data_IF_450451428841
#
_entry.id   IF_450451428841
#
_cell.length_a   1.000
_cell.length_b   1.000
_cell.length_c   1.000
_cell.angle_alpha   90.00
_cell.angle_beta   90.00
_cell.angle_gamma   90.00
#
_symmetry.space_group_name_H-M   'P 1'
#
loop_
_entity.id
_entity.type
_entity.pdbx_description
1 polymer ?
#
# COMPACT_ATOMS: atom_id res chain seq x y z
N UNK A 1 17.91 15.69 2.56
CA UNK A 1 17.71 14.77 1.58
C UNK A 1 16.33 13.87 2.37
N UNK A 2 15.52 13.82 1.06
CA UNK A 2 14.48 13.12 0.69
C UNK A 2 14.70 11.49 1.49
N UNK A 3 13.99 10.89 2.31
CA UNK A 3 14.18 9.71 3.08
C UNK A 3 13.47 9.10 2.10
N UNK A 4 14.07 7.80 1.33
CA UNK A 4 13.80 7.07 1.07
C UNK A 4 12.82 5.91 1.34
N UNK A 5 11.70 5.61 1.11
CA UNK A 5 11.40 4.41 1.66
C UNK A 5 11.82 3.22 0.72
N UNK A 6 12.48 2.21 1.33
CA UNK A 6 12.72 0.89 0.92
C UNK A 6 11.33 -0.22 0.26
N UNK A 7 11.34 -0.58 -0.79
CA UNK A 7 10.46 -1.16 -1.38
C UNK A 7 9.93 -2.03 -0.02
N UNK A 8 10.51 -3.15 0.74
CA UNK A 8 10.18 -3.86 1.74
C UNK A 8 10.38 -3.55 3.18
N UNK A 9 11.53 -2.44 3.69
CA UNK A 9 11.37 -1.63 4.68
C UNK A 9 12.44 -2.78 5.60
N UNK A 10 12.55 -4.02 5.22
CA UNK A 10 13.33 -5.07 5.85
C UNK A 10 13.68 -6.59 5.53
N UNK A 11 13.39 -7.06 5.58
CA UNK A 11 13.59 -8.74 4.80
C UNK A 11 12.53 -8.91 3.77
N UNK A 12 13.22 -8.82 2.37
CA UNK A 12 12.31 -9.34 1.35
C UNK A 12 11.74 -10.32 1.23
N UNK A 13 10.78 -10.46 1.15
CA UNK A 13 9.95 -12.39 1.14
C UNK A 13 10.76 -13.37 0.34
N UNK A 14 10.70 -14.90 0.69
CA UNK A 14 11.66 -15.87 0.53
C UNK A 14 11.21 -15.69 -1.38
N UNK A 15 10.17 -15.82 -1.95
CA UNK A 15 9.97 -16.00 -3.23
C UNK A 15 10.45 -14.35 -4.25
N UNK A 16 10.84 -13.06 -3.24
CA UNK A 16 11.94 -11.91 -4.36
C UNK A 16 13.03 -12.65 -3.67
N UNK A 17 13.75 -12.95 -3.00
CA UNK A 17 14.79 -13.07 -2.54
C UNK A 17 15.48 -14.65 -3.65
N UNK A 18 14.31 -15.17 -3.77
CA UNK A 18 14.91 -16.25 -4.76
C UNK A 18 14.43 -16.03 -6.55
N UNK A 19 13.31 -14.55 -6.58
CA UNK A 19 13.68 -14.41 -8.14
C UNK A 19 14.90 -14.07 -8.94
N UNK A 20 15.86 -13.58 -8.59
CA UNK A 20 17.33 -13.67 -9.32
C UNK A 20 17.99 -14.61 -9.95
N UNK A 21 17.45 -15.51 -9.17
CA UNK A 21 17.92 -17.15 -9.25
C UNK A 21 17.37 -17.53 -10.54
N UNK A 22 16.23 -17.53 -10.62
CA UNK A 22 14.93 -18.30 -11.89
C UNK A 22 14.83 -17.08 -13.09
N UNK A 23 15.78 -15.84 -12.97
CA UNK A 23 15.48 -14.99 -13.81
C UNK A 23 16.36 -15.02 -14.67
N UNK A 24 17.96 -15.58 -14.29
CA UNK A 24 19.34 -15.98 -15.26
C UNK A 24 18.70 -16.93 -15.96
N UNK A 25 17.62 -17.56 -16.05
CA UNK A 25 17.76 -19.03 -17.14
C UNK A 25 16.85 -18.54 -17.98
N UNK A 26 16.20 -16.91 -18.23
CA UNK A 26 15.03 -16.85 -18.71
C UNK A 26 15.32 -16.09 -19.86
N UNK A 27 14.88 -16.24 -20.94
CA UNK A 27 14.94 -15.30 -22.51
C UNK A 27 14.21 -13.88 -21.93
N UNK A 28 14.26 -12.95 -22.88
CA UNK A 28 14.10 -11.42 -22.75
C UNK A 28 12.36 -11.82 -23.17
N UNK A 29 11.74 -12.28 -24.04
CA UNK A 29 10.93 -12.31 -24.86
C UNK A 29 9.47 -13.35 -23.63
N UNK A 30 9.87 -14.03 -23.41
CA UNK A 30 9.35 -14.68 -22.10
C UNK A 30 9.15 -14.27 -20.80
N UNK A 31 10.47 -13.39 -20.44
CA UNK A 31 10.33 -12.67 -19.70
C UNK A 31 8.75 -11.29 -19.45
N UNK A 32 9.50 -10.70 -20.95
CA UNK A 32 8.10 -10.03 -21.36
C UNK A 32 6.84 -10.06 -21.30
N UNK A 33 6.48 -11.60 -21.93
CA UNK A 33 4.99 -11.69 -21.52
C UNK A 33 5.02 -12.43 -19.94
N UNK A 34 5.56 -12.93 -19.46
CA UNK A 34 5.30 -12.64 -17.94
C UNK A 34 4.85 -11.88 -17.07
N UNK A 35 6.23 -10.80 -17.44
CA UNK A 35 6.00 -9.48 -16.76
C UNK A 35 4.19 -8.58 -17.21
N UNK A 36 4.20 -8.75 -18.71
CA UNK A 36 2.83 -8.38 -18.82
C UNK A 36 1.79 -9.01 -18.42
N UNK A 37 1.58 -10.80 -18.18
CA UNK A 37 0.89 -11.50 -17.66
C UNK A 37 0.66 -11.26 -15.79
N UNK A 38 1.50 -11.04 -15.42
CA UNK A 38 1.55 -10.69 -14.02
C UNK A 38 1.08 -9.17 -13.82
N UNK A 39 1.55 -8.61 -14.37
CA UNK A 39 0.73 -7.10 -14.28
C UNK A 39 -0.80 -7.03 -14.53
N UNK A 40 -1.41 -7.95 -15.28
CA UNK A 40 -2.72 -8.37 -15.46
C UNK A 40 -3.27 -8.97 -14.25
N UNK A 41 -2.50 -9.57 -13.39
CA UNK A 41 -2.85 -10.59 -12.15
C UNK A 41 -2.62 -9.26 -11.13
N UNK A 42 -2.05 -8.35 -11.13
CA UNK A 42 -1.87 -7.04 -9.99
C UNK A 42 -2.83 -6.27 -10.39
N UNK A 43 -3.11 -6.39 -11.34
CA UNK A 43 -4.60 -5.38 -11.59
C UNK A 43 -5.61 -6.11 -11.23
N UNK A 44 -5.51 -7.40 -11.07
CA UNK A 44 -7.03 -8.16 -10.76
C UNK A 44 -8.07 -8.74 -12.31
N UNK A 45 -7.04 -8.83 -13.11
CA UNK A 45 -7.63 -9.60 -14.63
C UNK A 45 -7.28 -10.87 -14.51
N UNK A 46 -8.06 -11.69 -15.36
CA UNK A 46 -7.28 -12.58 -15.15
C UNK A 46 -6.34 -13.01 -16.40
N UNK A 47 -5.53 -13.92 -15.63
CA UNK A 47 -4.25 -14.04 -16.42
C UNK A 47 -3.77 -15.90 -16.52
N UNK A 48 -4.53 -16.98 -16.15
CA UNK A 48 -4.27 -17.80 -15.96
C UNK A 48 -4.42 -18.31 -17.45
N UNK A 49 -4.88 -18.49 -18.50
CA UNK A 49 -4.56 -18.57 -19.96
C UNK A 49 -3.71 -18.74 -20.24
N UNK A 50 -3.36 -17.05 -19.90
CA UNK A 50 -1.63 -16.34 -20.45
C UNK A 50 -0.69 -17.19 -19.50
N UNK A 51 -0.27 -17.40 -18.02
CA UNK A 51 0.57 -17.96 -18.07
C UNK A 51 0.18 -19.33 -18.12
N UNK A 52 -0.41 -20.16 -18.38
CA UNK A 52 -0.83 -21.57 -19.09
C UNK A 52 0.00 -21.73 -20.22
N UNK A 53 -0.13 -20.84 -21.30
CA UNK A 53 0.45 -20.55 -22.28
C UNK A 53 2.11 -20.55 -22.26
N UNK A 54 2.20 -19.55 -21.60
CA UNK A 54 3.79 -19.61 -21.04
C UNK A 54 4.19 -20.61 -20.50
N UNK A 55 3.77 -21.83 -19.92
CA UNK A 55 4.17 -22.64 -18.95
C UNK A 55 4.47 -23.51 -20.27
N UNK A 56 3.48 -23.55 -20.88
CA UNK A 56 3.32 -25.10 -22.15
C UNK A 56 4.21 -24.85 -23.38
N UNK A 57 5.10 -23.35 -23.26
CA UNK A 57 5.76 -23.29 -24.21
C UNK A 57 7.71 -24.19 -24.03
N UNK A 58 7.37 -24.40 -22.54
CA UNK A 58 8.30 -25.56 -22.30
C UNK A 58 10.12 -24.72 -22.57
N UNK A 59 10.00 -23.81 -22.58
CA UNK A 59 11.03 -22.90 -22.74
C UNK A 59 11.91 -22.94 -21.13
N UNK A 60 10.93 -22.99 -20.16
CA UNK A 60 11.64 -22.83 -18.98
C UNK A 60 10.97 -24.18 -17.84
N UNK A 61 11.86 -24.22 -17.17
CA UNK A 61 11.36 -25.34 -16.23
C UNK A 61 10.13 -25.20 -15.06
N UNK A 62 8.93 -25.59 -15.03
CA UNK A 62 8.01 -25.49 -14.54
C UNK A 62 8.12 -24.93 -12.56
N UNK A 63 8.94 -25.91 -11.99
CA UNK A 63 9.18 -25.38 -11.58
C UNK A 63 10.37 -23.76 -11.33
N UNK A 64 10.95 -23.07 -12.00
CA UNK A 64 11.69 -22.08 -11.86
C UNK A 64 10.63 -21.05 -12.31
N UNK A 65 9.72 -21.23 -13.39
CA UNK A 65 8.42 -20.64 -13.86
C UNK A 65 7.62 -20.06 -12.86
N UNK A 66 7.18 -20.88 -11.65
CA UNK A 66 6.45 -20.66 -10.91
C UNK A 66 6.70 -20.22 -9.65
N UNK A 67 8.27 -20.06 -9.55
CA UNK A 67 9.36 -19.21 -8.47
C UNK A 67 9.20 -17.97 -8.95
N UNK A 68 9.67 -17.64 -10.39
CA UNK A 68 9.52 -16.43 -11.08
C UNK A 68 8.27 -15.67 -11.41
N UNK A 69 7.43 -16.12 -11.57
CA UNK A 69 5.94 -15.73 -11.24
C UNK A 69 5.79 -15.41 -10.07
N UNK A 70 5.64 -16.24 -9.02
CA UNK A 70 5.65 -15.44 -7.78
C UNK A 70 6.24 -14.38 -7.06
N UNK A 71 7.56 -14.49 -7.45
CA UNK A 71 8.91 -13.46 -6.93
C UNK A 71 8.27 -12.21 -7.67
N UNK A 72 7.69 -11.83 -8.59
CA UNK A 72 7.61 -10.91 -9.56
C UNK A 72 6.05 -10.51 -9.50
N UNK A 73 5.15 -11.23 -9.16
CA UNK A 73 3.93 -10.81 -8.57
C UNK A 73 3.89 -10.56 -6.86
N UNK A 74 5.22 -10.45 -6.32
CA UNK A 74 5.03 -10.27 -4.95
C UNK A 74 5.41 -8.81 -5.17
N UNK A 75 6.45 -8.68 -5.56
CA UNK A 75 7.57 -7.34 -5.83
C UNK A 75 6.61 -6.51 -7.00
N UNK A 76 5.52 -6.75 -7.90
CA UNK A 76 5.17 -5.44 -8.29
C UNK A 76 3.83 -4.91 -7.77
N UNK A 77 3.22 -6.06 -6.51
CA UNK A 77 2.69 -5.63 -5.60
C UNK A 77 2.61 -4.55 -4.51
N UNK A 78 4.03 -5.20 -3.79
CA UNK A 78 4.57 -3.81 -3.30
C UNK A 78 4.68 -2.79 -3.76
N UNK A 79 5.22 -3.09 -5.00
CA UNK A 79 5.65 -1.66 -5.55
C UNK A 79 4.99 -0.38 -5.98
N UNK A 80 3.06 -1.24 -6.84
CA UNK A 80 2.12 -0.49 -6.64
C UNK A 80 1.31 -0.59 -5.61
N UNK A 81 1.62 -0.62 -4.59
CA UNK A 81 0.95 -0.22 -3.24
C UNK A 81 1.60 0.74 -2.17
N UNK A 82 3.15 0.75 -2.84
CA UNK A 82 3.62 2.33 -1.92
C UNK A 82 3.47 3.65 -3.35
N UNK A 83 2.55 4.32 -2.93
CA UNK A 83 2.86 5.86 -3.47
C UNK A 83 4.12 6.47 -3.62
N UNK A 84 4.64 6.44 -2.28
CA UNK A 84 5.27 7.32 -2.35
C UNK A 84 6.88 6.87 -2.83
N UNK A 85 7.25 5.31 -3.62
CA UNK A 85 8.32 5.04 -3.92
C UNK A 85 8.89 5.27 -5.49
N UNK A 86 10.40 6.30 -5.12
CA UNK A 86 10.99 6.77 -6.16
C UNK A 86 12.00 5.66 -7.08
N UNK A 87 11.95 5.88 -8.05
CA UNK A 87 12.11 5.01 -8.96
C UNK A 87 13.89 4.84 -9.13
N UNK A 88 14.57 5.74 -8.58
CA UNK A 88 15.92 5.57 -8.23
C UNK A 88 16.14 4.46 -7.01
N UNK A 89 15.38 4.30 -6.00
CA UNK A 89 15.15 3.72 -4.85
C UNK A 89 15.06 2.03 -5.52
N UNK A 90 13.95 2.19 -5.75
CA UNK A 90 13.51 1.13 -6.27
C UNK A 90 14.40 0.52 -7.60
N UNK A 91 15.20 0.90 -8.21
CA UNK A 91 16.39 0.55 -8.96
C UNK A 91 17.05 -0.62 -8.20
N UNK A 92 17.93 0.66 -6.95
CA UNK A 92 18.96 0.24 -5.92
C UNK A 92 17.96 -1.33 -5.26
N UNK A 93 17.07 -1.07 -4.66
CA UNK A 93 16.35 -2.26 -3.67
C UNK A 93 16.56 -3.45 -5.32
N UNK A 94 16.33 -3.31 -6.43
CA UNK A 94 16.79 -4.41 -7.67
C UNK A 94 17.86 -4.75 -8.02
N UNK A 95 18.58 -4.00 -7.53
CA UNK A 95 20.17 -4.13 -7.92
C UNK A 95 20.91 -4.60 -6.18
N UNK A 96 20.42 -4.87 -5.42
CA UNK A 96 20.71 -5.40 -4.27
C UNK A 96 20.20 -6.88 -3.88
N UNK A 97 18.89 -6.81 -4.46
CA UNK A 97 18.31 -8.11 -5.30
C UNK A 97 18.80 -9.02 -6.29
N UNK A 98 20.07 -8.63 -6.75
CA UNK A 98 21.34 -9.40 -8.16
C UNK A 98 20.18 -9.43 -9.24
N UNK A 99 18.84 -8.61 -9.44
CA UNK A 99 18.61 -8.84 -11.08
C UNK A 99 19.40 -7.97 -11.78
N UNK A 100 19.10 -8.51 -13.15
CA UNK A 100 19.82 -7.97 -14.16
C UNK A 100 19.60 -6.64 -14.82
N UNK A 101 20.29 -6.03 -14.96
CA UNK A 101 20.02 -4.33 -15.70
C UNK A 101 18.92 -4.54 -16.91
N UNK A 102 19.16 -5.53 -17.37
CA UNK A 102 18.27 -5.58 -18.89
C UNK A 102 16.59 -5.77 -17.89
N UNK A 103 16.52 -6.57 -17.21
CA UNK A 103 14.93 -6.40 -16.36
C UNK A 103 14.93 -5.95 -16.05
N UNK A 104 15.51 -4.84 -14.99
CA UNK A 104 15.63 -3.37 -14.24
C UNK A 104 14.88 -2.54 -15.33
N UNK A 105 15.39 -2.58 -16.14
CA UNK A 105 14.34 -1.06 -16.83
C UNK A 105 13.31 -1.77 -17.34
N UNK A 106 12.75 -2.82 -17.79
CA UNK A 106 11.56 -3.14 -18.17
C UNK A 106 10.47 -3.16 -16.76
N UNK A 107 10.91 -3.94 -15.81
CA UNK A 107 9.95 -3.60 -14.48
C UNK A 107 9.82 -1.83 -13.90
N UNK A 108 11.19 -1.52 -13.96
CA UNK A 108 10.77 -0.27 -13.71
C UNK A 108 10.22 0.76 -14.63
N UNK A 109 9.54 0.37 -16.08
CA UNK A 109 8.56 0.98 -16.87
C UNK A 109 7.65 0.69 -16.54
N UNK A 110 7.43 -0.75 -16.05
CA UNK A 110 6.48 -1.57 -16.30
C UNK A 110 5.79 -0.67 -14.44
N UNK A 111 6.58 -0.28 -13.49
CA UNK A 111 6.04 0.30 -12.56
C UNK A 111 5.69 1.36 -12.47
N UNK A 112 6.65 2.29 -12.89
CA UNK A 112 6.63 4.23 -13.30
C UNK A 112 6.21 4.51 -14.51
N UNK A 113 6.09 3.57 -15.26
CA UNK A 113 5.46 3.93 -16.51
C UNK A 113 3.88 4.61 -16.64
N UNK A 114 3.08 5.07 -17.70
CA UNK A 114 1.83 6.26 -17.76
C UNK A 114 0.88 4.87 -17.09
N UNK A 115 0.78 4.69 -15.87
CA UNK A 115 -0.06 3.78 -15.92
C UNK A 115 -1.81 4.56 -16.01
N UNK A 116 -2.66 4.23 -16.13
CA UNK A 116 -3.51 4.63 -15.55
C UNK A 116 -4.11 3.19 -14.67
N UNK A 117 -3.63 3.03 -13.48
CA UNK A 117 -3.65 2.15 -12.43
C UNK A 117 -5.51 2.58 -11.97
N UNK A 118 -6.47 1.82 -12.39
CA UNK A 118 -7.59 2.06 -12.64
C UNK A 118 -7.34 1.39 -10.70
N UNK A 119 -7.81 2.18 -9.97
CA UNK A 119 -7.97 2.05 -8.72
C UNK A 119 -8.94 0.88 -7.74
N UNK A 120 -8.94 0.33 -8.85
CA UNK A 120 -10.09 -0.62 -8.52
C UNK A 120 -9.65 -2.15 -7.60
N UNK A 121 -8.36 -2.35 -8.26
CA UNK A 121 -7.70 -3.60 -6.80
C UNK A 121 -6.28 -3.26 -6.48
N UNK A 122 -6.80 -2.14 -5.31
CA UNK A 122 -5.60 -2.42 -4.09
C UNK A 122 -6.13 -2.98 -3.06
N UNK A 123 -5.58 -4.38 -2.37
CA UNK A 123 -5.94 -5.23 -1.74
C UNK A 123 -6.59 -4.55 -0.41
N UNK A 124 -7.59 -5.70 0.08
CA UNK A 124 -8.21 -5.38 1.51
C UNK A 124 -7.74 -4.08 2.15
N UNK A 125 -8.25 -3.12 1.86
CA UNK A 125 -8.14 -1.57 2.20
C UNK A 125 -9.08 -1.55 3.94
N UNK A 126 -8.19 -0.79 4.92
CA UNK A 126 -9.37 -0.38 5.73
C UNK A 126 -10.30 0.87 5.12
N UNK A 127 -11.93 0.70 5.44
CA UNK A 127 -12.18 2.29 4.81
C UNK A 127 -11.72 3.15 5.65
N UNK A 128 -11.94 4.47 4.68
CA UNK A 128 -10.71 5.93 5.08
C UNK A 128 -12.02 6.61 5.45
N UNK A 129 -11.62 7.57 6.41
CA UNK A 129 -12.45 8.55 6.76
C UNK A 129 -12.46 9.87 5.66
N UNK A 130 -13.27 10.26 4.31
CA UNK A 130 -13.08 11.17 3.01
C UNK A 130 -13.84 12.26 3.69
N UNK A 131 -14.45 12.65 4.84
CA UNK A 131 -15.02 13.46 4.81
C UNK A 131 -15.68 13.58 6.64
N UNK A 132 -15.50 14.49 7.62
CA UNK A 132 -15.55 14.68 8.69
C UNK A 132 -16.11 16.33 8.86
N UNK A 133 -17.10 15.72 9.55
CA UNK A 133 -17.80 17.05 10.09
C UNK A 133 -18.61 17.21 11.51
N UNK A 134 -18.55 18.45 12.08
CA UNK A 134 -18.68 18.70 14.16
C UNK A 134 -19.49 19.49 14.07
N UNK A 135 -20.67 19.92 14.98
CA UNK A 135 -21.46 20.72 15.56
C UNK A 135 -21.34 20.57 16.73
N UNK A 136 -21.53 22.07 17.66
CA UNK A 136 -21.97 21.96 18.88
C UNK A 136 -23.08 22.50 19.31
N UNK A 137 -24.12 21.87 19.81
CA UNK A 137 -25.66 22.26 19.81
C UNK A 137 -25.70 22.66 21.80
N UNK A 138 -26.38 23.53 21.98
CA UNK A 138 -26.37 23.99 23.06
C UNK A 138 -27.83 24.31 23.42
N UNK A 139 -28.39 23.77 24.44
CA UNK A 139 -29.73 23.38 25.18
C UNK A 139 -30.07 24.91 25.72
N UNK A 140 -30.44 26.07 25.88
CA UNK A 140 -30.98 26.74 26.66
C UNK A 140 -32.08 26.81 27.30
N UNK A 141 -32.25 26.48 28.27
CA UNK A 141 -32.93 26.21 29.72
C UNK A 141 -34.00 27.50 30.23
N UNK A 142 -35.09 28.10 30.13
CA UNK A 142 -35.05 29.56 30.57
C UNK A 142 -36.02 28.86 32.22
N UNK A 143 -36.77 27.36 32.36
CA UNK A 143 -37.39 27.58 33.60
C UNK A 143 -36.17 26.96 34.82
N UNK A 144 -36.76 27.30 35.70
CA UNK A 144 -36.30 27.26 37.25
C UNK A 144 -36.06 25.77 37.48
N UNK A 145 -36.54 24.86 36.67
CA UNK A 145 -35.51 23.40 36.87
C UNK A 145 -34.66 22.62 36.22
N UNK A 146 -33.65 23.41 36.57
CA UNK A 146 -32.39 22.91 36.60
C UNK A 146 -32.25 22.00 35.21
N UNK A 147 -32.35 21.85 34.03
CA UNK A 147 -31.06 21.74 33.01
C UNK A 147 -30.36 22.66 32.46
N UNK A 148 -29.00 22.79 33.28
CA UNK A 148 -28.17 23.30 33.18
C UNK A 148 -27.63 23.12 31.19
N UNK A 149 -26.97 24.41 30.76
CA UNK A 149 -26.55 24.69 29.97
C UNK A 149 -25.61 23.00 29.59
N UNK A 150 -26.19 21.44 28.81
CA UNK A 150 -25.51 21.19 28.40
C UNK A 150 -25.10 20.33 27.01
N UNK A 151 -23.92 21.09 26.64
CA UNK A 151 -23.42 21.28 25.47
C UNK A 151 -23.42 19.82 24.90
N UNK A 152 -24.39 19.20 23.71
CA UNK A 152 -24.23 18.14 23.11
C UNK A 152 -23.33 18.39 21.49
N UNK A 153 -22.62 17.40 21.35
CA UNK A 153 -21.52 17.85 19.93
C UNK A 153 -22.06 16.09 19.33
N UNK A 154 -22.79 17.07 18.19
CA UNK A 154 -23.32 15.97 16.87
C UNK A 154 -21.89 15.89 16.07
N UNK A 155 -21.53 14.50 15.79
CA UNK A 155 -20.31 14.59 14.32
C UNK A 155 -21.24 13.26 13.54
N UNK A 156 -20.29 13.99 12.16
CA UNK A 156 -20.98 12.84 11.00
C UNK A 156 -19.47 12.52 10.43
N UNK A 157 -19.39 11.52 10.15
CA UNK A 157 -18.21 10.88 9.38
C UNK A 157 -18.74 10.22 7.94
N UNK A 158 -18.00 10.76 6.51
CA UNK A 158 -18.58 9.94 5.35
C UNK A 158 -17.06 8.95 4.97
N UNK A 159 -17.31 7.66 4.95
CA UNK A 159 -16.43 7.03 4.77
C UNK A 159 -16.24 6.52 3.68
N UNK A 160 -15.31 5.71 3.15
CA UNK A 160 -14.61 5.06 1.33
C UNK A 160 -15.43 4.57 1.57
N UNK A 161 -15.88 3.68 1.70
CA UNK A 161 -17.49 2.68 1.26
C UNK A 161 -18.32 3.63 0.92
N UNK A 162 -18.56 4.67 1.31
CA UNK A 162 -20.02 5.22 0.97
C UNK A 162 -20.71 5.09 2.38
N UNK A 163 -20.34 4.71 3.67
CA UNK A 163 -21.28 4.71 4.82
C UNK A 163 -21.17 6.29 5.05
N UNK A 164 -22.08 6.46 5.38
CA UNK A 164 -22.23 7.83 6.16
C UNK A 164 -22.51 7.22 7.41
N UNK A 165 -21.75 7.91 9.07
CA UNK A 165 -22.25 7.58 9.96
C UNK A 165 -22.33 8.81 10.88
N UNK A 166 -23.38 8.97 11.50
CA UNK A 166 -23.78 10.37 12.29
C UNK A 166 -23.90 9.84 13.93
N UNK A 167 -23.43 10.26 14.89
CA UNK A 167 -23.72 10.18 15.97
C UNK A 167 -23.10 11.01 17.04
N UNK A 168 -23.94 11.18 18.18
CA UNK A 168 -23.75 12.36 19.58
C UNK A 168 -23.03 12.10 20.33
N UNK A 169 -21.87 12.64 20.77
CA UNK A 169 -20.84 12.84 21.40
C UNK A 169 -20.94 13.59 22.59
N UNK A 170 -21.16 12.62 23.99
CA UNK A 170 -20.97 13.60 25.16
C UNK A 170 -19.71 14.29 25.22
N UNK A 171 -19.48 15.71 26.06
CA UNK A 171 -18.03 16.29 26.04
C UNK A 171 -17.63 15.46 26.90
N UNK A 172 -17.52 14.22 27.82
CA UNK A 172 -16.33 13.66 28.44
C UNK A 172 -15.78 13.05 26.97
N UNK A 173 -16.46 11.73 26.26
CA UNK A 173 -16.28 11.20 25.48
C UNK A 173 -15.28 11.83 23.99
N UNK A 174 -15.80 13.48 24.17
CA UNK A 174 -14.97 14.27 23.05
C UNK A 174 -13.47 14.20 23.64
N UNK A 175 -13.80 15.03 25.36
CA UNK A 175 -12.39 15.46 25.40
C UNK A 175 -11.11 13.31 25.11
N UNK A 176 -11.98 12.40 25.62
CA UNK A 176 -11.17 11.40 25.65
C UNK A 176 -10.64 10.98 24.60
N UNK A 177 -11.67 11.22 23.25
CA UNK A 177 -11.04 11.18 21.64
C UNK A 177 -9.85 12.11 21.76
N UNK A 178 -10.46 13.42 21.97
CA UNK A 178 -8.86 14.50 21.90
C UNK A 178 -7.52 13.45 22.22
N UNK A 179 -7.45 13.00 23.50
CA UNK A 179 -6.35 12.85 24.28
C UNK A 179 -6.45 11.86 23.09
N UNK A 180 -7.07 10.39 23.20
CA UNK A 180 -6.48 9.14 22.64
C UNK A 180 -5.94 9.54 21.19
N UNK A 181 -6.97 10.23 20.22
CA UNK A 181 -6.03 10.93 18.80
C UNK A 181 -4.98 11.43 19.04
N UNK A 182 -4.38 12.63 19.86
CA UNK A 182 -3.19 12.68 20.39
C UNK A 182 -1.93 12.15 20.70
N UNK A 183 -2.45 11.48 21.09
CA UNK A 183 -1.47 10.20 21.93
C UNK A 183 -0.83 9.50 20.59
N UNK A 184 -2.28 8.88 19.79
CA UNK A 184 -1.53 8.31 18.65
C UNK A 184 -0.37 8.86 17.80
N UNK A 185 -1.27 10.27 17.63
CA UNK A 185 -0.32 11.08 16.40
C UNK A 185 1.27 11.26 17.11
N UNK A 186 1.19 11.23 18.38
CA UNK A 186 2.49 11.68 18.83
C UNK A 186 3.22 9.90 19.01
N UNK A 187 3.15 8.69 18.86
CA UNK A 187 3.40 7.77 18.89
C UNK A 187 4.18 7.44 17.23
N UNK A 188 2.95 7.53 16.61
CA UNK A 188 3.14 8.07 14.92
C UNK A 188 4.64 8.30 14.80
N UNK A 189 4.29 9.62 14.95
CA UNK A 189 5.45 10.52 14.96
C UNK A 189 7.24 10.18 15.98
N UNK A 190 6.64 9.48 16.75
CA UNK A 190 8.32 8.75 17.71
C UNK A 190 8.51 7.14 16.93
N UNK A 191 7.85 6.65 16.34
CA UNK A 191 8.05 5.83 15.57
C UNK A 191 8.37 6.10 13.73
N UNK A 192 7.93 7.27 13.40
CA UNK A 192 9.05 7.81 12.43
C UNK A 192 10.66 8.23 12.66
N UNK A 193 10.23 8.98 14.24
CA UNK A 193 11.80 9.01 14.12
C UNK A 193 12.48 7.99 15.13
N UNK A 194 12.01 6.97 15.47
CA UNK A 194 12.74 5.71 15.49
C UNK A 194 12.67 5.19 14.26
N UNK A 195 12.59 5.37 13.36
CA UNK A 195 12.97 4.91 12.35
C UNK A 195 14.83 4.86 12.24
N UNK A 196 15.22 4.12 12.82
CA UNK A 196 16.71 3.82 12.87
C UNK A 196 17.27 3.52 11.11
N UNK A 197 17.82 4.40 10.18
CA UNK A 197 18.45 4.31 9.54
C UNK A 197 19.48 5.30 9.91
N UNK A 198 19.87 6.15 11.17
CA UNK A 198 20.95 6.56 11.44
C UNK A 198 22.24 5.88 10.15
N UNK A 199 22.54 6.33 9.59
CA UNK A 199 23.98 5.67 8.52
C UNK A 199 24.08 7.16 9.02
N UNK A 200 25.41 6.76 9.83
CA UNK A 200 26.49 8.22 10.08
C UNK A 200 27.55 8.53 8.60
N UNK A 201 27.41 9.91 8.44
CA UNK A 201 27.99 10.82 7.83
C UNK A 201 29.54 9.74 7.06
#
# INVERSE_FOLDING_TARGET
MADSVSLFGGRAPAEVEQLAKHLKNLDRDTFSQMLSAVLKAVDGLDCSESLRLISESGLVSEDSFNHAVAGLYALLKEALCLPSLRQEVFNEDLRALRVSEEFIADVSSAVFGNRNISHTHRGPTLAKIQDFKWRVDVAISTSSLSRALQPSILMQMKLSDGRLHRFEVPVVKFQELRYNVSLILKEMNDIEKRSILKIQD
#
